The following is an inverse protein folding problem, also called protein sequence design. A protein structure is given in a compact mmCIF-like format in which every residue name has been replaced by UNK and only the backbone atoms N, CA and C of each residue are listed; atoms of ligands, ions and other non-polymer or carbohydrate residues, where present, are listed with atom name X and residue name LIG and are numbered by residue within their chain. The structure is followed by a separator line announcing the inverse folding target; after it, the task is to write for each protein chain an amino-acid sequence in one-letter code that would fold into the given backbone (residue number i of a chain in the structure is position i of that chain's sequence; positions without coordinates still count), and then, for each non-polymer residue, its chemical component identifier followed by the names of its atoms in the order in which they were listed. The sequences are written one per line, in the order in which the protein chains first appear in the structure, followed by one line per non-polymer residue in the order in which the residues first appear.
data_IF_782835066084
#
_entry.id   IF_782835066084
#
_cell.length_a   1.000
_cell.length_b   1.000
_cell.length_c   1.000
_cell.angle_alpha   90.00
_cell.angle_beta   90.00
_cell.angle_gamma   90.00
#
_symmetry.space_group_name_H-M   'P 1'
#
loop_
_entity.id
_entity.type
_entity.pdbx_description
1 polymer ?
#
# COMPACT_ATOMS: atom_id res chain seq x y z
N UNK A 1 12.34 -15.24 -3.14
CA UNK A 1 11.37 -16.06 -3.27
C UNK A 1 10.37 -15.60 -4.95
N UNK A 2 9.73 -16.36 -5.35
CA UNK A 2 9.57 -15.71 -6.72
C UNK A 2 7.69 -15.41 -6.88
N UNK A 3 7.03 -15.11 -6.91
CA UNK A 3 5.53 -14.71 -6.60
C UNK A 3 4.85 -15.88 -7.58
N UNK A 4 4.29 -16.62 -7.36
CA UNK A 4 3.33 -17.52 -8.19
C UNK A 4 1.85 -16.30 -9.17
N UNK A 5 1.46 -16.83 -9.35
CA UNK A 5 -0.12 -16.09 -10.09
C UNK A 5 -1.22 -16.30 -8.56
N UNK A 6 -0.83 -17.73 -7.98
CA UNK A 6 -2.33 -17.91 -6.98
C UNK A 6 -1.70 -16.89 -5.77
N UNK A 7 -0.39 -16.55 -5.30
CA UNK A 7 -0.09 -15.86 -4.21
C UNK A 7 -0.54 -14.43 -4.88
N UNK A 8 -0.40 -13.77 -6.10
CA UNK A 8 -1.01 -12.54 -6.49
C UNK A 8 -2.32 -12.21 -5.89
N UNK A 9 -3.07 -13.64 -6.44
CA UNK A 9 -4.57 -13.40 -6.59
C UNK A 9 -5.09 -13.28 -4.74
N UNK A 10 -4.10 -14.58 -4.20
CA UNK A 10 -4.53 -14.41 -2.68
C UNK A 10 -4.09 -13.06 -1.95
N UNK A 11 -3.25 -12.43 -2.57
CA UNK A 11 -2.90 -10.98 -2.05
C UNK A 11 -3.90 -9.92 -1.98
N UNK A 12 -4.37 -9.76 -3.41
CA UNK A 12 -5.60 -8.85 -3.82
C UNK A 12 -6.97 -9.67 -3.44
N UNK A 13 -6.64 -10.82 -2.96
CA UNK A 13 -8.15 -11.43 -2.15
C UNK A 13 -8.20 -10.91 -0.50
N UNK A 14 -7.07 -10.86 -0.11
CA UNK A 14 -6.78 -10.59 1.46
C UNK A 14 -6.69 -9.13 1.65
N UNK A 15 -6.51 -8.38 0.68
CA UNK A 15 -6.81 -6.69 0.35
C UNK A 15 -8.43 -6.22 0.03
N UNK A 16 -9.40 -7.15 -0.48
CA UNK A 16 -10.07 -6.82 -0.90
C UNK A 16 -10.42 -6.26 -2.06
N UNK A 17 -9.81 -6.18 -2.74
CA UNK A 17 -9.29 -5.23 -3.95
C UNK A 17 -10.01 -6.16 -5.18
N UNK A 18 -10.82 -5.69 -6.27
CA UNK A 18 -10.90 -5.69 -7.44
C UNK A 18 -9.87 -5.62 -8.11
N UNK A 19 -9.47 -6.22 -9.35
CA UNK A 19 -8.45 -6.53 -10.26
C UNK A 19 -8.16 -5.00 -10.79
N UNK A 20 -8.90 -4.25 -10.57
CA UNK A 20 -8.82 -2.75 -11.53
C UNK A 20 -8.29 -2.09 -10.29
N UNK A 21 -8.90 -2.12 -9.09
CA UNK A 21 -8.10 -1.24 -8.17
C UNK A 21 -6.72 -2.21 -7.32
N UNK A 22 -6.30 -3.31 -7.51
CA UNK A 22 -4.93 -3.30 -7.55
C UNK A 22 -4.02 -3.14 -8.36
N UNK A 23 -4.63 -2.95 -9.69
CA UNK A 23 -4.16 -2.30 -11.38
C UNK A 23 -3.91 -0.91 -10.23
N UNK A 24 -4.70 -0.16 -10.27
CA UNK A 24 -4.41 1.42 -9.77
C UNK A 24 -3.69 1.18 -8.66
N UNK A 25 -3.83 0.25 -7.72
CA UNK A 25 -2.91 0.46 -6.28
C UNK A 25 -1.23 0.53 -6.99
N UNK A 26 -0.87 -0.75 -8.02
CA UNK A 26 0.21 -1.08 -8.07
C UNK A 26 0.96 -0.05 -9.40
N UNK A 27 -0.05 0.47 -10.11
CA UNK A 27 0.68 1.43 -11.57
C UNK A 27 0.65 0.43 -12.58
N UNK A 28 -0.27 -0.59 -12.60
CA UNK A 28 -0.67 -1.40 -14.00
C UNK A 28 -1.98 -1.22 -14.20
N UNK A 29 -2.29 -1.80 -15.60
CA UNK A 29 -3.68 -2.03 -16.36
C UNK A 29 -4.33 -3.19 -15.47
N UNK A 30 -5.91 -3.18 -15.32
CA UNK A 30 -6.46 -4.39 -14.76
C UNK A 30 -6.18 -5.64 -15.67
N UNK A 31 -5.76 -5.38 -16.76
CA UNK A 31 -5.72 -6.24 -17.97
C UNK A 31 -4.19 -6.98 -17.32
N UNK A 32 -3.35 -6.48 -17.07
CA UNK A 32 -1.93 -6.50 -16.74
C UNK A 32 -2.62 -7.79 -15.03
N UNK A 33 -3.41 -7.32 -14.22
CA UNK A 33 -3.78 -8.10 -13.26
C UNK A 33 -3.80 -9.68 -13.69
N UNK A 34 -5.17 -9.58 -14.46
CA UNK A 34 -5.57 -10.48 -15.28
C UNK A 34 -4.42 -11.43 -15.54
N UNK A 35 -4.01 -11.00 -16.48
CA UNK A 35 -2.81 -11.79 -16.64
C UNK A 35 -1.93 -12.24 -15.73
N UNK A 36 -1.41 -11.49 -14.68
CA UNK A 36 -0.62 -12.16 -13.54
C UNK A 36 -1.21 -13.50 -13.33
N UNK A 37 -2.46 -12.86 -12.81
CA UNK A 37 -3.41 -13.86 -11.79
C UNK A 37 -3.90 -15.43 -12.85
N UNK A 38 -3.65 -15.54 -14.10
CA UNK A 38 -3.86 -16.60 -14.68
C UNK A 38 -2.66 -17.43 -15.35
N UNK A 39 -1.48 -16.49 -15.37
CA UNK A 39 -0.16 -16.59 -15.39
C UNK A 39 0.19 -16.76 -17.09
N UNK A 40 -0.60 -15.93 -18.04
CA UNK A 40 -0.60 -15.56 -19.08
C UNK A 40 0.78 -14.30 -19.42
N UNK A 41 1.12 -13.76 -18.46
CA UNK A 41 2.47 -12.88 -18.11
C UNK A 41 3.42 -13.07 -16.86
N UNK A 42 4.19 -12.25 -16.75
CA UNK A 42 4.97 -12.31 -15.77
C UNK A 42 5.02 -10.48 -14.91
N UNK A 43 4.65 -10.04 -14.22
CA UNK A 43 4.93 -9.04 -13.41
C UNK A 43 6.24 -8.05 -14.02
N UNK A 44 6.45 -7.29 -14.07
CA UNK A 44 7.29 -6.16 -14.91
C UNK A 44 8.27 -6.32 -13.11
N UNK A 45 9.96 -6.02 -12.88
CA UNK A 45 10.24 -5.52 -11.41
C UNK A 45 9.27 -4.93 -10.74
N UNK A 46 9.21 -3.33 -10.90
CA UNK A 46 8.60 -2.46 -10.11
C UNK A 46 7.13 -3.14 -9.58
N UNK A 47 6.23 -3.76 -10.34
CA UNK A 47 4.87 -4.30 -10.51
C UNK A 47 5.66 -5.62 -8.87
N UNK A 48 6.22 -6.31 -9.86
CA UNK A 48 6.63 -7.22 -8.69
C UNK A 48 7.24 -6.78 -7.67
N UNK A 49 8.10 -6.19 -6.97
CA UNK A 49 8.45 -5.85 -5.89
C UNK A 49 7.50 -4.67 -4.92
N UNK A 50 6.29 -3.96 -5.34
CA UNK A 50 5.25 -3.77 -4.87
C UNK A 50 4.12 -4.48 -4.98
N UNK A 51 4.07 -5.59 -5.26
CA UNK A 51 3.19 -7.00 -4.85
C UNK A 51 4.21 -7.66 -3.86
N UNK A 52 5.44 -7.73 -3.99
CA UNK A 52 5.96 -8.39 -2.53
C UNK A 52 5.86 -7.51 -1.22
N UNK A 53 5.38 -5.95 -1.39
CA UNK A 53 5.78 -5.35 -0.56
C UNK A 53 4.13 -5.39 0.43
N UNK A 54 3.40 -5.57 -0.41
CA UNK A 54 1.64 -6.59 -0.30
C UNK A 54 1.98 -7.40 0.26
N UNK A 55 2.49 -8.20 -0.01
CA UNK A 55 2.79 -9.86 0.98
C UNK A 55 3.06 -9.28 1.89
N UNK A 56 4.48 -8.24 2.23
CA UNK A 56 4.69 -8.61 3.94
C UNK A 56 3.31 -7.46 4.66
N UNK A 57 2.91 -6.82 3.77
CA UNK A 57 1.70 -6.15 5.26
C UNK A 57 0.27 -7.16 4.99
N UNK A 58 0.17 -8.24 4.05
CA UNK A 58 -1.10 -9.45 4.41
C UNK A 58 -0.41 -10.41 5.42
N UNK A 59 1.29 -10.83 5.63
CA UNK A 59 1.23 -11.45 6.83
C UNK A 59 1.43 -10.86 8.13
N UNK A 60 1.42 -9.66 8.74
CA UNK A 60 0.96 -9.10 9.88
C UNK A 60 -0.49 -8.77 9.56
N UNK A 61 -1.16 -9.20 10.98
CA UNK A 61 -2.90 -8.84 10.87
C UNK A 61 -3.55 -7.73 11.02
N UNK A 62 -2.58 -7.13 11.76
CA UNK A 62 -2.54 -5.45 11.85
C UNK A 62 -2.54 -4.48 11.24
N UNK A 63 -1.53 -4.79 10.15
CA UNK A 63 -0.98 -4.31 9.13
C UNK A 63 -1.97 -4.40 8.55
N UNK A 64 -2.64 -5.83 8.02
CA UNK A 64 -3.36 -5.91 7.41
C UNK A 64 -4.83 -4.93 7.51
N UNK A 65 -5.10 -4.81 8.58
CA UNK A 65 -6.49 -4.26 8.74
C UNK A 65 -5.96 -2.94 8.94
N UNK A 66 -5.07 -1.94 9.19
CA UNK A 66 -4.97 -0.73 8.96
C UNK A 66 -4.92 -0.89 7.71
N UNK A 67 -3.97 -1.49 6.87
CA UNK A 67 -4.09 -1.20 5.13
C UNK A 67 -5.41 -1.12 4.63
N UNK A 68 -6.18 -2.49 4.89
CA UNK A 68 -7.67 -2.41 4.70
C UNK A 68 -8.58 -0.85 5.09
N UNK A 69 -8.18 -0.22 6.16
CA UNK A 69 -8.82 0.87 6.35
C UNK A 69 -8.26 2.12 5.90
N UNK A 70 -7.58 1.61 5.46
CA UNK A 70 -7.37 2.92 4.26
C UNK A 70 -7.77 3.06 2.87
N UNK A 71 -7.82 1.93 2.63
CA UNK A 71 -7.84 1.30 1.01
C UNK A 71 -9.46 1.53 1.15
N UNK A 72 -10.60 1.59 2.00
CA UNK A 72 -11.89 1.54 1.96
C UNK A 72 -12.50 2.95 2.32
N UNK A 73 -11.33 3.99 2.65
CA UNK A 73 -11.77 5.46 2.98
C UNK A 73 -12.30 6.34 1.21
N UNK A 74 -12.21 7.24 1.28
CA UNK A 74 -12.61 7.64 -0.29
C UNK A 74 -11.25 8.47 -0.32
N UNK A 75 -10.65 7.96 -1.53
CA UNK A 75 -9.65 8.49 -1.98
C UNK A 75 -8.48 6.88 -1.84
N UNK A 76 -8.69 5.98 -0.62
CA UNK A 76 -7.59 5.44 -0.06
C UNK A 76 -6.92 4.71 -1.34
N UNK A 77 -7.18 4.30 -1.89
CA UNK A 77 -6.28 3.77 -3.19
C UNK A 77 -5.20 4.85 -3.84
N UNK A 78 -5.61 5.80 -3.73
CA UNK A 78 -4.35 6.76 -4.35
C UNK A 78 -3.65 7.07 -3.11
N UNK A 79 -3.81 7.08 -1.74
CA UNK A 79 -3.03 7.25 -0.96
C UNK A 79 -2.52 5.72 -0.53
N UNK A 80 -2.26 4.90 -0.61
CA UNK A 80 -2.22 4.16 -0.56
C UNK A 80 -1.22 3.75 -1.67
N UNK A 81 -0.97 4.10 -3.28
CA UNK A 81 -0.39 3.79 -4.22
C UNK A 81 0.63 5.06 -4.22
N UNK A 82 0.66 5.77 -3.12
CA UNK A 82 1.82 7.01 -3.11
C UNK A 82 2.54 6.43 -2.09
N UNK A 83 2.13 5.85 -0.69
CA UNK A 83 2.97 4.95 -0.21
C UNK A 83 3.88 3.71 -0.45
N UNK A 84 3.58 2.72 -1.20
CA UNK A 84 3.94 2.09 -2.21
C UNK A 84 5.10 2.71 -3.07
N UNK A 85 4.98 3.72 -3.71
CA UNK A 85 5.67 3.98 -4.24
C UNK A 85 7.04 4.67 -3.59
N UNK A 86 6.55 5.81 -2.84
CA UNK A 86 7.40 6.42 -1.81
C UNK A 86 8.75 5.20 -1.34
N UNK A 87 7.99 4.14 -0.55
CA UNK A 87 8.46 3.18 -0.30
C UNK A 87 9.60 2.37 -0.78
N UNK A 88 9.25 2.24 -1.85
CA UNK A 88 10.13 1.42 -3.48
C UNK A 88 11.05 2.36 -4.11
N UNK A 89 11.40 3.75 -3.72
CA UNK A 89 12.31 4.68 -3.76
C UNK A 89 13.48 4.36 -3.24
N UNK A 90 13.56 4.29 -1.63
CA UNK A 90 14.41 4.68 -0.42
C UNK A 90 15.02 3.26 -0.10
N UNK A 91 14.72 2.49 -0.49
CA UNK A 91 15.31 0.61 0.13
C UNK A 91 15.19 0.83 1.31
N UNK A 92 14.19 1.14 2.45
CA UNK A 92 13.35 1.31 3.11
C UNK A 92 12.10 0.51 3.25
N UNK A 93 11.99 -0.80 2.90
CA UNK A 93 11.00 -1.49 3.56
C UNK A 93 9.54 -1.43 3.90
N UNK A 94 8.61 -1.69 3.93
CA UNK A 94 7.33 -0.97 4.81
C UNK A 94 7.73 -1.61 6.89
N UNK A 95 9.07 -1.42 6.85
CA UNK A 95 9.45 -2.25 8.18
C UNK A 95 8.78 -1.17 9.60
N UNK A 96 7.72 -0.44 9.16
CA UNK A 96 7.53 0.87 10.20
C UNK A 96 6.47 1.16 10.23
N UNK A 97 5.26 0.31 10.49
CA UNK A 97 3.78 1.00 10.37
C UNK A 97 3.18 0.50 12.00
N UNK A 98 3.69 -0.28 12.56
CA UNK A 98 3.44 -0.86 13.64
C UNK A 98 3.73 -0.04 15.07
N UNK A 99 4.20 1.19 15.11
CA UNK A 99 4.31 2.22 15.58
C UNK A 99 3.88 3.32 15.23
N UNK A 100 3.35 4.15 16.09
CA UNK A 100 3.29 5.62 15.92
C UNK A 100 4.35 6.46 15.35
N UNK A 101 5.70 5.41 15.58
CA UNK A 101 6.61 6.43 15.22
C UNK A 101 7.42 5.71 13.92
N UNK A 102 6.99 5.05 13.52
CA UNK A 102 7.51 4.03 11.93
C UNK A 102 7.49 5.63 10.74
N UNK A 103 6.11 6.03 10.80
CA UNK A 103 5.78 6.91 10.08
C UNK A 103 7.01 7.94 9.88
N UNK A 104 7.56 8.30 10.87
CA UNK A 104 9.20 8.92 10.85
C UNK A 104 10.36 8.76 10.85
N UNK A 105 10.58 7.54 10.08
CA UNK A 105 12.03 7.26 9.73
C UNK A 105 12.62 8.19 7.99
N UNK A 106 11.43 8.37 7.27
CA UNK A 106 12.00 9.73 6.87
C UNK A 106 11.68 10.71 6.85
N UNK A 107 12.98 11.67 6.28
CA UNK A 107 12.47 13.17 6.80
C UNK A 107 10.81 13.79 6.41
N UNK A 108 10.45 12.89 5.56
CA UNK A 108 9.21 13.51 5.12
C UNK A 108 7.97 13.23 6.25
N UNK A 109 8.09 12.02 7.14
CA UNK A 109 7.34 11.39 7.98
C UNK A 109 6.89 12.26 8.58
N UNK A 110 8.26 12.74 9.46
CA UNK A 110 8.07 14.01 10.60
C UNK A 110 7.22 15.18 10.41
N UNK A 111 7.45 15.62 8.87
CA UNK A 111 6.47 16.73 8.00
C UNK A 111 5.81 16.59 8.06
N UNK A 112 4.85 14.95 7.57
CA UNK A 112 3.39 14.73 7.22
C UNK A 112 2.60 14.54 8.37
N UNK A 113 3.22 14.04 9.72
CA UNK A 113 2.72 14.05 10.98
C UNK A 113 2.11 15.27 11.34
N UNK A 114 3.39 16.28 11.62
CA UNK A 114 2.77 17.78 11.95
C UNK A 114 2.07 18.80 11.23
N UNK A 115 2.35 18.32 9.92
CA UNK A 115 0.66 18.76 9.08
C UNK A 115 -0.27 18.24 9.61
N UNK A 116 -0.66 17.21 9.18
CA UNK A 116 -1.58 16.57 10.15
C UNK A 116 -1.92 16.70 11.40
N UNK A 117 -1.27 16.94 11.92
CA UNK A 117 -1.48 17.54 13.81
C UNK A 117 -1.92 18.54 13.25
N UNK A 118 -1.52 19.08 12.84
CA UNK A 118 -1.64 21.08 12.56
C UNK A 118 -3.75 20.96 12.34
N UNK A 119 -3.83 20.30 10.77
CA UNK A 119 -5.16 20.31 10.13
C UNK A 119 -6.04 20.03 11.64
N UNK A 120 -5.96 18.61 11.81
CA UNK A 120 -6.81 17.94 12.61
C UNK A 120 -6.69 18.68 14.37
N UNK A 121 -5.95 19.87 14.36
CA UNK A 121 -6.02 20.28 16.05
C UNK A 121 -6.39 21.84 15.51
N UNK A 122 -6.69 22.49 14.83
CA UNK A 122 -7.14 23.64 14.39
C UNK A 122 -9.11 24.06 14.33
N UNK A 123 -9.35 22.57 14.13
CA UNK A 123 -11.02 22.09 13.73
C UNK A 123 -11.34 22.13 15.23
N UNK A 124 -10.70 21.84 16.35
CA UNK A 124 -11.00 22.29 17.65
C UNK A 124 -10.62 23.53 18.51
N UNK A 125 -10.38 24.90 17.72
CA UNK A 125 -10.67 26.01 17.77
C UNK A 125 -11.31 26.76 17.29
N UNK A 126 -12.83 26.23 17.06
CA UNK A 126 -13.57 27.56 17.09
C UNK A 126 -14.48 27.63 17.93
N UNK A 127 -14.69 28.08 19.00
CA UNK A 127 -15.40 28.08 20.28
C UNK A 127 -15.64 29.75 20.06
#
# INVERSE_FOLDING_TARGET
MSLTREDIRKIRGALGLTEKEMGKLIGVTQTSISRYETGTSKPTADAENKILQLQSVIEDQKELLAFREILSSGGGIAAAASILTLGSSAGVGLISLTSPIGLLAGVAGLTLYKALKKIFNDDNKGG
#
